data_IF_164110420789
#
_entry.id   IF_164110420789
#
_cell.length_a   1.000
_cell.length_b   1.000
_cell.length_c   1.000
_cell.angle_alpha   90.00
_cell.angle_beta   90.00
_cell.angle_gamma   90.00
#
_symmetry.space_group_name_H-M   'P 1'
#
loop_
_entity.id
_entity.type
_entity.pdbx_description
1 polymer ?
#
# COMPACT_ATOMS: atom_id res chain seq x y z
N UNK A 1 -13.76 -16.47 11.43
CA UNK A 1 -14.56 -14.98 12.25
C UNK A 1 -14.26 -13.54 11.55
N UNK A 2 -15.68 -13.16 10.82
CA UNK A 2 -15.35 -11.99 10.08
C UNK A 2 -15.32 -10.88 10.93
N UNK A 3 -13.67 -10.24 11.01
CA UNK A 3 -13.27 -9.25 11.27
C UNK A 3 -14.11 -7.88 11.23
N UNK A 4 -14.35 -6.94 12.09
CA UNK A 4 -15.22 -5.86 11.53
C UNK A 4 -14.71 -5.07 10.67
N UNK A 5 -14.99 -4.66 9.42
CA UNK A 5 -14.47 -3.86 8.01
C UNK A 5 -14.53 -2.03 8.28
N UNK A 6 -14.01 -1.64 8.26
CA UNK A 6 -14.13 0.00 7.84
C UNK A 6 -13.54 -0.19 6.58
N UNK A 7 -14.59 1.39 5.74
CA UNK A 7 -14.24 1.74 4.50
C UNK A 7 -14.04 3.14 4.16
N UNK A 8 -12.90 3.35 3.72
CA UNK A 8 -13.09 5.12 3.69
C UNK A 8 -12.75 5.71 2.17
N UNK A 9 -12.83 6.52 2.24
CA UNK A 9 -12.94 6.84 0.51
C UNK A 9 -12.60 8.48 0.57
N UNK A 10 -11.70 9.12 -0.07
CA UNK A 10 -11.34 10.47 -0.40
C UNK A 10 -11.06 10.31 -1.87
N UNK A 11 -10.89 11.82 -1.98
CA UNK A 11 -11.51 12.38 -3.65
C UNK A 11 -11.01 13.54 -3.58
N UNK A 12 -9.74 14.30 -4.32
CA UNK A 12 -9.15 15.28 -4.52
C UNK A 12 -8.86 15.12 -5.92
N UNK A 13 -9.54 17.21 -6.24
CA UNK A 13 -8.70 17.63 -7.71
C UNK A 13 -7.88 18.13 -7.43
N UNK A 14 -6.77 17.78 -8.63
CA UNK A 14 -5.39 18.42 -8.92
C UNK A 14 -5.70 18.60 -10.08
N UNK A 15 -4.39 20.27 -10.27
CA UNK A 15 -4.19 20.58 -11.70
C UNK A 15 -3.24 20.22 -12.72
N UNK A 16 -2.38 18.72 -12.29
CA UNK A 16 -1.62 17.59 -12.60
C UNK A 16 -2.70 16.41 -13.38
N UNK A 17 -2.03 16.57 -14.25
CA UNK A 17 -2.60 15.11 -15.22
C UNK A 17 -1.88 13.76 -14.42
N UNK A 18 -2.57 12.80 -14.63
CA UNK A 18 -2.50 12.00 -14.15
C UNK A 18 -0.93 11.03 -14.56
N UNK A 19 -1.05 11.46 -15.75
CA UNK A 19 0.83 11.15 -15.91
C UNK A 19 2.31 11.81 -15.00
N UNK A 20 1.77 12.97 -15.10
CA UNK A 20 2.30 14.04 -14.35
C UNK A 20 2.63 13.46 -12.91
N UNK A 21 1.11 13.22 -12.20
CA UNK A 21 1.36 12.45 -10.63
C UNK A 21 1.69 11.19 -10.43
N UNK A 22 1.42 10.54 -11.52
CA UNK A 22 1.87 8.36 -11.45
C UNK A 22 3.08 8.46 -10.77
N UNK A 23 4.15 9.07 -11.37
CA UNK A 23 5.58 8.86 -10.85
C UNK A 23 5.80 9.52 -9.13
N UNK A 24 4.93 10.18 -8.52
CA UNK A 24 5.12 10.24 -7.27
C UNK A 24 4.07 9.47 -6.63
N UNK A 25 2.95 8.79 -6.82
CA UNK A 25 2.07 8.04 -7.19
C UNK A 25 2.49 6.83 -6.30
N UNK A 26 3.16 6.05 -7.77
CA UNK A 26 3.38 4.49 -7.79
C UNK A 26 4.95 4.48 -7.39
N UNK A 27 5.44 5.34 -6.75
CA UNK A 27 6.39 4.82 -5.45
C UNK A 27 5.95 5.30 -3.98
N UNK A 28 5.96 4.11 -3.93
CA UNK A 28 4.79 3.90 -2.34
C UNK A 28 6.11 3.46 -1.50
N UNK A 29 7.26 3.33 -1.82
CA UNK A 29 8.33 3.57 -0.72
C UNK A 29 8.86 5.40 -0.49
N UNK A 30 8.78 6.31 -1.39
CA UNK A 30 8.85 6.96 -0.89
C UNK A 30 7.72 7.49 -0.26
N UNK A 31 6.41 7.33 -1.12
CA UNK A 31 4.91 7.66 -0.05
C UNK A 31 5.52 7.62 1.55
N UNK A 32 5.86 6.42 1.74
CA UNK A 32 5.72 5.86 3.07
C UNK A 32 6.62 6.97 3.73
N UNK A 33 7.92 7.00 3.62
CA UNK A 33 8.51 7.64 3.77
C UNK A 33 8.95 9.28 4.10
N UNK A 34 7.23 9.92 3.01
CA UNK A 34 7.63 11.22 3.27
C UNK A 34 6.22 11.18 4.31
N UNK A 35 5.39 10.56 4.21
CA UNK A 35 4.30 10.17 5.59
C UNK A 35 5.08 9.94 6.84
N UNK A 36 5.94 9.81 7.65
CA UNK A 36 6.65 9.21 8.04
C UNK A 36 6.29 8.08 8.53
N UNK A 37 5.82 6.79 7.58
CA UNK A 37 6.13 5.44 8.00
C UNK A 37 7.92 5.01 8.05
N UNK A 38 8.23 4.24 9.09
CA UNK A 38 9.11 3.63 8.91
C UNK A 38 9.50 2.87 7.81
N UNK A 39 10.94 2.96 7.31
CA UNK A 39 11.45 2.04 6.02
C UNK A 39 10.77 0.61 6.37
N UNK A 40 9.85 -0.01 5.35
CA UNK A 40 9.28 -2.06 5.52
C UNK A 40 10.27 -2.00 5.59
N UNK A 41 10.69 -3.06 6.06
CA UNK A 41 11.96 -3.99 6.42
C UNK A 41 11.38 -5.39 5.43
N UNK A 42 12.27 -6.12 4.75
CA UNK A 42 11.98 -7.26 4.32
C UNK A 42 12.38 -8.44 5.57
N UNK A 43 11.26 -9.33 5.82
CA UNK A 43 11.92 -10.28 6.71
C UNK A 43 12.75 -11.25 6.55
N UNK A 44 13.45 -11.83 7.11
CA UNK A 44 14.31 -13.15 6.84
C UNK A 44 13.63 -14.01 6.64
N UNK A 45 14.00 -14.48 5.19
CA UNK A 45 13.00 -15.33 4.28
C UNK A 45 12.65 -15.01 2.61
N UNK A 46 13.70 -15.26 2.32
CA UNK A 46 13.57 -15.00 0.66
C UNK A 46 12.27 -14.62 -0.09
N UNK A 47 12.25 -14.46 -1.44
CA UNK A 47 11.35 -14.21 -1.97
C UNK A 47 10.67 -15.47 -1.94
N UNK A 48 8.98 -15.39 -1.61
CA UNK A 48 7.85 -16.13 -1.84
C UNK A 48 7.33 -17.12 -2.89
N UNK A 49 7.11 -17.96 -3.11
CA UNK A 49 6.34 -18.28 -4.38
C UNK A 49 5.31 -17.11 -4.76
N UNK A 50 4.87 -16.83 -6.04
CA UNK A 50 3.90 -15.77 -6.70
C UNK A 50 4.41 -14.43 -6.11
N UNK A 51 5.44 -14.24 -6.04
CA UNK A 51 6.48 -12.58 -5.75
C UNK A 51 5.80 -11.93 -4.65
N UNK A 52 4.85 -12.59 -3.28
CA UNK A 52 4.58 -12.88 -2.28
C UNK A 52 5.95 -12.08 -1.60
N UNK A 53 5.74 -10.84 -0.45
CA UNK A 53 7.18 -10.47 0.40
C UNK A 53 6.57 -10.17 1.61
N UNK A 54 7.30 -11.08 2.10
CA UNK A 54 7.22 -10.59 4.25
C UNK A 54 7.61 -9.52 4.85
N UNK A 55 6.63 -8.48 4.84
CA UNK A 55 7.16 -7.09 5.36
C UNK A 55 6.96 -7.31 6.62
N UNK A 56 8.01 -6.18 7.29
CA UNK A 56 7.81 -5.50 8.98
C UNK A 56 7.84 -4.61 8.93
N UNK A 57 7.37 -4.26 9.72
CA UNK A 57 6.96 -2.71 10.66
C UNK A 57 6.70 -2.18 11.80
N UNK A 58 7.83 -1.19 12.61
CA UNK A 58 7.17 -1.20 13.79
C UNK A 58 6.65 0.42 13.58
N UNK A 59 5.54 0.83 14.34
CA UNK A 59 5.34 2.35 13.98
C UNK A 59 4.51 2.76 15.17
N UNK A 60 5.02 3.30 16.03
CA UNK A 60 3.75 3.87 17.19
C UNK A 60 3.88 2.57 18.22
N UNK A 61 5.16 1.78 18.61
CA UNK A 61 5.23 0.74 19.62
C UNK A 61 4.74 -0.39 19.42
N UNK A 62 3.91 -0.64 17.99
CA UNK A 62 2.96 -1.31 17.43
C UNK A 62 4.12 -2.19 16.15
N UNK A 63 3.93 -3.30 16.32
CA UNK A 63 4.92 -4.37 15.82
C UNK A 63 4.10 -4.97 14.45
N UNK A 64 4.28 -4.57 13.40
CA UNK A 64 3.49 -5.43 12.29
C UNK A 64 3.91 -6.32 11.08
N UNK A 65 3.58 -7.06 11.23
CA UNK A 65 4.56 -8.02 9.88
C UNK A 65 2.91 -8.19 9.07
N UNK A 66 3.04 -8.56 7.97
CA UNK A 66 2.11 -8.59 6.54
C UNK A 66 3.09 -9.70 5.60
N UNK A 67 2.13 -10.32 4.71
CA UNK A 67 2.58 -10.78 3.53
C UNK A 67 1.77 -9.78 2.29
N UNK A 68 2.71 -9.00 1.85
CA UNK A 68 1.91 -8.24 0.35
C UNK A 68 1.81 -9.01 -0.45
N UNK A 69 0.49 -9.00 -1.21
CA UNK A 69 0.37 -9.97 -2.57
C UNK A 69 0.70 -8.83 -3.82
N UNK A 70 0.83 -9.29 -4.84
CA UNK A 70 1.41 -8.59 -5.93
C UNK A 70 0.84 -7.48 -6.10
N UNK A 71 0.87 -5.91 -6.43
CA UNK A 71 -0.03 -5.20 -6.80
C UNK A 71 -0.17 -5.50 -8.19
N UNK A 72 -1.41 -5.00 -8.60
CA UNK A 72 -2.32 -4.79 -9.49
C UNK A 72 -2.07 -3.22 -10.37
N UNK A 73 -1.19 -3.31 -11.63
CA UNK A 73 -0.89 -2.19 -11.40
C UNK A 73 -1.86 -1.52 -13.41
N UNK A 74 -2.25 -0.69 -13.20
CA UNK A 74 -2.21 -0.03 -14.81
C UNK A 74 -1.84 1.47 -15.00
N UNK A 75 -0.61 1.82 -15.51
CA UNK A 75 0.02 2.87 -15.58
C UNK A 75 -0.87 3.52 -16.72
N UNK A 76 -1.39 5.10 -16.27
CA UNK A 76 -0.82 6.11 -15.39
C UNK A 76 -2.07 6.16 -14.56
N UNK A 77 -3.22 4.79 -14.38
CA UNK A 77 -4.00 5.39 -13.63
C UNK A 77 -4.34 4.62 -12.80
N UNK A 78 -4.23 2.91 -12.23
CA UNK A 78 -4.47 2.93 -11.28
C UNK A 78 -3.54 1.90 -10.90
N UNK A 79 -3.48 1.39 -9.20
CA UNK A 79 -2.56 0.27 -8.43
C UNK A 79 -3.61 -0.13 -7.58
N UNK A 80 -3.71 -1.03 -7.27
CA UNK A 80 -4.01 -2.02 -5.88
C UNK A 80 -3.17 -2.84 -5.02
N UNK A 81 -3.26 -2.77 -3.99
CA UNK A 81 -2.36 -3.64 -2.99
C UNK A 81 -3.42 -4.25 -1.97
N UNK A 82 -2.74 -5.63 -1.74
CA UNK A 82 -3.65 -6.11 -0.52
C UNK A 82 -2.54 -6.37 0.34
N UNK A 83 -2.50 -6.48 1.45
CA UNK A 83 -1.97 -6.54 3.02
C UNK A 83 -2.84 -7.51 3.26
N UNK A 84 -2.23 -8.68 3.68
CA UNK A 84 -2.43 -9.55 4.53
C UNK A 84 -1.52 -9.97 5.86
N UNK A 85 -2.44 -9.12 7.19
CA UNK A 85 -1.81 -9.08 8.08
C UNK A 85 -1.05 -10.84 9.37
N UNK A 86 -0.10 -10.89 9.70
CA UNK A 86 0.20 -11.88 10.60
C UNK A 86 0.29 -11.65 11.87
N UNK A 87 0.36 -9.81 12.21
CA UNK A 87 0.22 -9.26 13.59
C UNK A 87 0.29 -8.23 13.63
N UNK A 88 -0.94 -7.76 14.57
CA UNK A 88 -1.05 -6.22 14.43
C UNK A 88 -2.69 -6.57 14.75
N UNK A 89 -3.50 -4.92 15.06
CA UNK A 89 -4.13 -5.32 15.17
C UNK A 89 -5.56 -5.09 14.32
N UNK A 90 -5.08 -5.49 12.99
CA UNK A 90 -5.42 -5.43 11.75
C UNK A 90 -5.25 -6.67 10.75
N UNK A 91 -6.32 -7.30 9.94
CA UNK A 91 -6.49 -8.07 9.70
C UNK A 91 -6.31 -8.23 8.12
N UNK A 92 -6.28 -7.35 7.28
CA UNK A 92 -6.35 -7.56 6.14
C UNK A 92 -6.42 -5.67 5.92
N UNK A 93 -5.74 -5.16 4.84
CA UNK A 93 -5.61 -3.75 4.19
C UNK A 93 -5.81 -3.92 3.29
N UNK A 94 -6.62 -3.05 2.50
CA UNK A 94 -7.20 -3.11 1.03
C UNK A 94 -6.79 -1.24 0.63
N UNK A 95 -6.36 -1.66 -0.53
CA UNK A 95 -5.97 -0.26 -1.18
C UNK A 95 -5.86 -0.29 -1.92
N UNK A 96 -6.88 0.62 -3.15
CA UNK A 96 -6.93 1.53 -4.81
C UNK A 96 -6.87 2.61 -4.45
N UNK A 97 -6.05 3.18 -5.29
CA UNK A 97 -5.72 4.45 -5.79
C UNK A 97 -5.64 4.92 -7.34
N UNK A 98 -6.56 5.25 -7.85
CA UNK A 98 -7.30 5.25 -9.23
C UNK A 98 -6.89 7.29 -9.25
N UNK A 99 -6.32 7.52 -10.61
CA UNK A 99 -6.13 8.53 -11.31
C UNK A 99 -7.13 8.99 -12.38
N UNK A 100 -8.02 9.82 -12.53
CA UNK A 100 -9.12 10.29 -13.48
C UNK A 100 -8.17 11.46 -13.90
N UNK A 101 -8.70 11.92 -15.72
CA UNK A 101 -8.56 13.06 -16.05
C UNK A 101 -9.46 13.96 -15.72
N UNK A 102 -8.84 15.38 -15.23
CA UNK A 102 -9.66 16.26 -14.90
C UNK A 102 -10.79 16.30 -16.21
N UNK A 103 -12.53 16.93 -15.76
CA UNK A 103 -13.15 17.45 -16.74
C UNK A 103 -13.15 18.57 -17.20
#
# INVERSE_FOLDING_TARGET
MPYPELHYRWEWWLEASPERLWPLIADTNRFNRDTGLPAVQRSDGGPQQNARRNLRLSSLGIKVAWEEEPFEWMRPQRFGVVRRYRSGPTAVLRILVELQPGR
#
